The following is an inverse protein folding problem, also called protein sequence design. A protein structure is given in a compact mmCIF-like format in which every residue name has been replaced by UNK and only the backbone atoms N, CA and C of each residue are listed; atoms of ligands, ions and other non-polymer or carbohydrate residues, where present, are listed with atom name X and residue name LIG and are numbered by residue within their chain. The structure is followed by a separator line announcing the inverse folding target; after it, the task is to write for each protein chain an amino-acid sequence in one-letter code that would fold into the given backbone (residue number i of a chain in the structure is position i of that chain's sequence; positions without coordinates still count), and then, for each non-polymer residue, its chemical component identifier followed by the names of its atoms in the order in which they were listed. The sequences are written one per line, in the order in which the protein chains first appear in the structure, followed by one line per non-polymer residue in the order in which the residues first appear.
data_IF_675666673066
#
_entry.id   IF_675666673066
#
_cell.length_a   1.000
_cell.length_b   1.000
_cell.length_c   1.000
_cell.angle_alpha   90.00
_cell.angle_beta   90.00
_cell.angle_gamma   90.00
#
_symmetry.space_group_name_H-M   'P 1'
#
loop_
_entity.id
_entity.type
_entity.pdbx_description
1 polymer ?
#
# COMPACT_ATOMS: atom_id res chain seq x y z
N UNK A 1 -24.55 6.44 -15.89
CA UNK A 1 -23.60 7.44 -16.44
C UNK A 1 -23.24 7.48 -15.30
N UNK A 2 -20.97 7.94 -15.72
CA UNK A 2 -20.22 7.81 -15.16
C UNK A 2 -20.75 9.22 -13.74
N UNK A 3 -19.96 9.01 -12.60
CA UNK A 3 -20.03 10.47 -11.24
C UNK A 3 -18.94 10.50 -11.18
N UNK A 4 -18.38 11.46 -11.03
CA UNK A 4 -16.89 11.91 -10.18
C UNK A 4 -16.96 11.57 -8.84
N UNK A 5 -16.46 10.63 -7.97
CA UNK A 5 -16.52 10.43 -6.65
C UNK A 5 -16.00 11.52 -5.74
N UNK A 6 -16.58 12.35 -4.48
CA UNK A 6 -16.25 13.33 -4.00
C UNK A 6 -15.34 12.43 -3.12
N UNK A 7 -15.83 11.48 -2.13
CA UNK A 7 -15.57 10.49 -1.09
C UNK A 7 -14.49 9.73 -0.87
N UNK A 8 -15.49 8.96 -1.83
CA UNK A 8 -14.60 7.47 -2.50
C UNK A 8 -13.29 7.65 -3.26
N UNK A 9 -12.40 8.34 -2.30
CA UNK A 9 -11.18 8.54 -3.50
C UNK A 9 -9.58 7.62 -3.41
N UNK A 10 -9.91 6.44 -2.43
CA UNK A 10 -9.00 6.00 -2.33
C UNK A 10 -9.46 4.83 -1.70
N UNK A 11 -9.21 3.16 -2.21
CA UNK A 11 -9.19 2.05 -1.42
C UNK A 11 -8.48 1.30 -1.66
N UNK A 12 -7.85 -0.16 -1.66
CA UNK A 12 -7.55 -1.39 -1.57
C UNK A 12 -8.09 -2.52 -1.87
N UNK A 13 -7.78 -2.77 -3.17
CA UNK A 13 -8.12 -4.46 -3.48
C UNK A 13 -8.05 -5.24 -2.25
N UNK A 14 -9.69 -6.13 -2.08
CA UNK A 14 -9.29 -6.94 -1.42
C UNK A 14 -9.08 -8.76 -1.73
N UNK A 15 -9.10 -8.59 -3.23
CA UNK A 15 -9.34 -10.04 -3.75
C UNK A 15 -8.37 -9.66 -5.29
N UNK A 16 -8.20 -10.67 -5.79
CA UNK A 16 -7.56 -10.32 -7.45
C UNK A 16 -8.58 -9.94 -8.55
N UNK A 17 -8.50 -8.95 -9.70
CA UNK A 17 -9.19 -9.14 -10.14
C UNK A 17 -8.79 -8.95 -11.51
N UNK A 18 -8.87 -9.99 -12.70
CA UNK A 18 -8.16 -9.80 -14.16
C UNK A 18 -8.36 -8.81 -14.51
N UNK A 19 -8.96 -8.36 -14.63
CA UNK A 19 -9.32 -7.06 -15.64
C UNK A 19 -10.19 -7.93 -17.33
N UNK A 20 -10.36 -8.68 -17.24
CA UNK A 20 -11.26 -9.45 -18.36
C UNK A 20 -12.48 -9.02 -18.86
N UNK A 21 -12.36 -7.89 -19.10
CA UNK A 21 -13.62 -6.88 -19.41
C UNK A 21 -12.93 -5.44 -20.00
N UNK A 22 -13.86 -4.84 -21.39
CA UNK A 22 -13.79 -3.63 -21.74
C UNK A 22 -13.43 -2.68 -20.50
N UNK A 23 -11.98 -2.14 -21.01
CA UNK A 23 -11.40 -1.08 -19.93
C UNK A 23 -11.02 -1.51 -18.73
N UNK A 24 -11.13 -2.71 -18.57
CA UNK A 24 -10.38 -3.42 -17.40
C UNK A 24 -9.05 -2.93 -16.98
N UNK A 25 -8.90 -2.61 -15.58
CA UNK A 25 -7.26 -2.39 -15.07
C UNK A 25 -7.90 -3.52 -13.59
N UNK A 26 -6.40 -4.28 -14.72
CA UNK A 26 -6.16 -5.70 -13.41
C UNK A 26 -5.81 -4.87 -11.73
N UNK A 27 -5.99 -5.76 -10.40
CA UNK A 27 -5.82 -5.92 -9.73
C UNK A 27 -5.48 -6.54 -9.02
N UNK A 28 -4.21 -6.73 -8.14
CA UNK A 28 -3.59 -7.63 -7.48
C UNK A 28 -4.46 -7.12 -5.82
N UNK A 29 -4.36 -8.33 -5.02
CA UNK A 29 -5.19 -8.17 -3.59
C UNK A 29 -3.88 -7.55 -2.73
N UNK A 30 -4.66 -6.52 -2.37
CA UNK A 30 -3.46 -5.55 -1.39
C UNK A 30 -3.12 -4.37 -2.28
N UNK A 31 -3.21 -4.09 -3.16
CA UNK A 31 -3.59 -3.00 -4.33
C UNK A 31 -3.87 -2.01 -4.13
N UNK A 32 -3.25 -0.79 -4.24
CA UNK A 32 -4.05 0.28 -3.83
C UNK A 32 -4.36 1.23 -4.71
N UNK A 33 -5.65 2.09 -4.75
CA UNK A 33 -5.91 2.87 -6.09
C UNK A 33 -6.60 3.99 -5.43
N UNK A 34 -6.47 4.66 -6.80
CA UNK A 34 -6.97 6.27 -6.43
C UNK A 34 -8.61 5.87 -7.97
N UNK A 35 -9.45 6.20 -6.80
CA UNK A 35 -10.80 6.32 -7.40
C UNK A 35 -11.11 8.09 -7.82
N UNK A 36 -11.58 7.48 -8.93
CA UNK A 36 -11.69 9.12 -9.82
C UNK A 36 -13.64 9.37 -10.23
N UNK A 37 -14.39 7.62 -10.77
CA UNK A 37 -15.26 7.90 -10.74
C UNK A 37 -16.32 6.54 -10.11
N UNK A 38 -17.47 6.94 -10.06
CA UNK A 38 -18.33 5.43 -10.23
C UNK A 38 -19.41 5.66 -10.98
N UNK A 39 -19.91 3.93 -11.43
CA UNK A 39 -21.31 3.95 -12.39
C UNK A 39 -21.86 2.62 -11.61
N UNK A 40 -22.77 2.35 -11.42
CA UNK A 40 -23.51 0.89 -11.20
C UNK A 40 -22.70 -0.04 -10.50
N UNK A 41 -22.12 0.00 -9.44
CA UNK A 41 -21.20 -1.06 -8.55
C UNK A 41 -19.67 -1.14 -9.70
N UNK A 42 -19.18 -0.15 -10.58
CA UNK A 42 -18.17 -0.01 -10.47
C UNK A 42 -17.29 1.50 -9.86
N UNK A 43 -16.16 1.05 -10.24
CA UNK A 43 -15.16 2.07 -9.66
C UNK A 43 -14.83 2.02 -11.16
N UNK A 44 -14.09 3.56 -11.71
CA UNK A 44 -13.57 4.11 -12.73
C UNK A 44 -12.13 4.47 -11.62
N UNK A 45 -10.50 4.26 -12.19
CA UNK A 45 -9.42 5.01 -11.55
C UNK A 45 -8.08 4.15 -12.05
N UNK A 46 -7.14 4.66 -11.19
CA UNK A 46 -5.79 4.08 -11.48
C UNK A 46 -5.21 3.11 -10.37
N UNK A 47 -4.44 2.41 -10.15
CA UNK A 47 -3.35 2.04 -9.24
C UNK A 47 -2.15 3.14 -9.33
N UNK A 48 -1.93 3.15 -8.14
CA UNK A 48 -1.21 4.22 -7.20
C UNK A 48 0.16 3.66 -7.30
N UNK A 49 0.38 2.74 -7.70
CA UNK A 49 1.90 1.98 -8.61
C UNK A 49 1.71 2.11 -9.96
N UNK A 50 1.04 2.65 -10.94
CA UNK A 50 0.73 2.93 -11.83
C UNK A 50 -0.41 3.98 -12.27
N UNK A 51 -0.23 5.22 -12.45
CA UNK A 51 -0.96 6.22 -12.31
C UNK A 51 -1.22 6.51 -13.68
N UNK A 52 -0.61 6.23 -15.07
CA UNK A 52 -0.55 6.14 -16.42
C UNK A 52 -1.62 5.46 -17.30
N UNK A 53 -2.03 4.25 -15.78
CA UNK A 53 -3.16 3.41 -16.87
C UNK A 53 -4.35 3.72 -16.23
N UNK A 54 -5.53 4.18 -16.74
CA UNK A 54 -6.52 4.19 -15.90
C UNK A 54 -7.70 3.08 -16.36
N UNK A 55 -8.58 2.19 -15.87
CA UNK A 55 -9.18 1.54 -16.37
C UNK A 55 -10.82 1.70 -15.21
N UNK A 56 -11.41 0.72 -15.17
CA UNK A 56 -12.93 0.23 -14.74
C UNK A 56 -12.46 -1.14 -13.74
N UNK A 57 -12.83 -0.86 -12.09
CA UNK A 57 -12.98 -2.36 -11.63
C UNK A 57 -13.88 -2.32 -10.37
N UNK A 58 -14.74 -3.93 -10.13
CA UNK A 58 -15.72 -3.89 -9.39
C UNK A 58 -15.52 -2.95 -7.88
N UNK A 59 -16.64 -2.41 -7.94
CA UNK A 59 -16.74 -1.69 -6.33
C UNK A 59 -16.30 -3.07 -5.20
N UNK A 60 -17.31 -4.42 -4.86
CA UNK A 60 -16.88 -5.14 -4.52
C UNK A 60 -15.63 -6.07 -4.42
N UNK A 61 -14.70 -5.63 -4.98
CA UNK A 61 -13.11 -5.77 -4.73
C UNK A 61 -12.46 -4.43 -3.88
N UNK A 62 -12.90 -3.52 -3.79
CA UNK A 62 -12.63 -2.67 -3.51
C UNK A 62 -12.81 -2.60 -1.83
N UNK A 63 -11.90 -2.21 -0.54
CA UNK A 63 -12.47 -2.22 0.53
C UNK A 63 -11.85 -0.27 0.66
N UNK A 64 -12.82 0.47 0.62
CA UNK A 64 -12.23 1.88 1.28
C UNK A 64 -11.82 2.51 2.46
N UNK A 65 -10.53 2.83 2.20
CA UNK A 65 -9.64 3.74 3.27
C UNK A 65 -9.92 5.43 3.32
N UNK A 66 -9.71 5.78 4.64
CA UNK A 66 -9.58 7.24 4.39
C UNK A 66 -8.62 7.85 3.92
N UNK A 67 -8.67 8.83 3.23
CA UNK A 67 -7.63 9.06 2.83
C UNK A 67 -8.01 11.11 3.06
N UNK A 68 -6.88 12.35 3.03
CA UNK A 68 -6.92 13.48 2.85
C UNK A 68 -6.69 13.42 1.34
N UNK A 69 -7.64 15.01 0.69
CA UNK A 69 -7.66 15.23 -0.51
C UNK A 69 -7.21 16.82 -0.42
N UNK A 70 -6.15 17.10 -0.83
CA UNK A 70 -5.92 18.00 -1.24
C UNK A 70 -5.43 18.84 -2.67
N UNK A 71 -6.15 19.77 -2.84
CA UNK A 71 -6.04 21.03 -4.43
C UNK A 71 -7.18 19.82 -4.98
N UNK A 72 -8.26 19.75 -4.63
CA UNK A 72 -9.69 19.57 -5.07
C UNK A 72 -9.60 20.15 -7.06
N UNK A 73 -10.28 19.02 -7.75
CA UNK A 73 -10.07 19.14 -9.15
C UNK A 73 -8.97 18.53 -10.44
N UNK A 74 -8.54 19.86 -10.73
CA UNK A 74 -7.75 18.90 -11.59
C UNK A 74 -6.05 18.40 -11.36
N UNK A 75 -5.75 19.15 -10.32
CA UNK A 75 -4.60 18.69 -9.90
C UNK A 75 -4.84 17.92 -8.41
N UNK A 76 -5.74 17.26 -7.88
CA UNK A 76 -6.48 16.31 -6.96
C UNK A 76 -5.25 15.29 -6.90
N UNK A 77 -4.70 15.65 -5.03
CA UNK A 77 -3.85 15.04 -4.89
C UNK A 77 -4.26 13.65 -3.38
N UNK A 78 -4.44 12.77 -3.51
CA UNK A 78 -5.36 12.00 -2.40
C UNK A 78 -4.11 11.00 -1.66
N UNK A 79 -3.97 11.46 -0.60
CA UNK A 79 -2.98 10.69 0.42
C UNK A 79 -3.70 10.26 2.00
N UNK A 80 -3.71 8.63 1.55
CA UNK A 80 -3.74 8.04 2.54
C UNK A 80 -4.19 8.62 4.29
N UNK A 81 -5.06 8.18 5.14
CA UNK A 81 -4.60 9.31 6.58
C UNK A 81 -3.43 7.87 7.56
N UNK A 82 -3.30 7.20 6.54
CA UNK A 82 -2.38 5.95 7.75
C UNK A 82 -1.08 6.75 7.97
N UNK A 83 -0.58 6.15 8.94
CA UNK A 83 0.32 6.30 9.64
C UNK A 83 1.61 5.86 8.85
N UNK A 84 2.54 7.19 8.79
CA UNK A 84 3.34 7.36 7.93
C UNK A 84 4.87 6.44 8.33
N UNK A 85 4.37 5.62 9.19
CA UNK A 85 5.77 4.82 9.50
C UNK A 85 5.27 3.22 9.37
N UNK A 86 3.82 3.02 9.46
CA UNK A 86 3.50 2.18 9.18
C UNK A 86 3.34 1.86 7.32
N UNK A 87 3.40 3.01 6.79
CA UNK A 87 2.97 3.12 5.35
C UNK A 87 4.88 2.63 4.78
N UNK A 88 5.69 3.74 5.50
CA UNK A 88 6.95 3.69 5.12
C UNK A 88 7.56 2.19 5.10
N UNK A 89 7.19 1.55 6.31
CA UNK A 89 7.37 0.13 6.40
C UNK A 89 6.77 -1.26 5.33
N UNK A 90 5.72 -1.09 4.68
CA UNK A 90 5.13 -0.86 3.87
C UNK A 90 5.16 -0.98 2.39
N UNK A 91 6.48 -0.33 2.12
CA UNK A 91 6.92 0.28 0.79
C UNK A 91 8.66 -0.08 0.78
N UNK A 92 9.23 -0.10 2.43
CA UNK A 92 10.53 -0.69 2.43
C UNK A 92 10.79 -2.27 2.33
N UNK A 93 9.15 -3.03 2.89
CA UNK A 93 9.08 -4.63 2.56
C UNK A 93 9.00 -4.83 0.88
N UNK A 94 8.58 -3.99 0.37
CA UNK A 94 8.54 -4.67 -0.87
C UNK A 94 9.72 -4.11 -1.57
N UNK A 95 10.81 -3.08 -1.69
CA UNK A 95 12.30 -2.60 -2.08
C UNK A 95 12.82 -3.93 -1.28
N UNK A 96 12.94 -4.19 0.13
CA UNK A 96 13.53 -5.19 0.48
C UNK A 96 13.19 -6.52 -0.02
N UNK A 97 11.80 -7.04 -0.52
CA UNK A 97 11.53 -8.37 -1.30
C UNK A 97 12.34 -8.42 -2.26
N UNK A 98 12.79 -7.17 -3.12
CA UNK A 98 13.20 -7.76 -4.60
C UNK A 98 14.54 -7.75 -4.33
N UNK A 99 15.33 -7.61 -3.18
CA UNK A 99 16.32 -7.65 -3.27
C UNK A 99 16.67 -8.69 -2.69
N UNK A 100 16.27 -9.21 -1.58
CA UNK A 100 16.24 -10.72 -0.89
C UNK A 100 15.50 -11.71 -1.82
N UNK A 101 14.70 -11.65 -2.64
CA UNK A 101 15.05 -12.40 -4.11
C UNK A 101 16.40 -12.66 -4.88
N UNK A 102 17.18 -11.58 -5.15
CA UNK A 102 18.05 -11.41 -5.52
C UNK A 102 18.94 -12.07 -4.82
N UNK A 103 19.37 -11.77 -3.59
CA UNK A 103 20.93 -12.33 -2.53
C UNK A 103 20.37 -13.83 -2.76
N UNK A 104 19.28 -14.63 -2.69
CA UNK A 104 19.01 -16.08 -2.89
C UNK A 104 19.42 -16.49 -4.00
N UNK A 105 19.44 -15.54 -5.22
CA UNK A 105 19.76 -16.18 -6.68
C UNK A 105 20.98 -16.49 -6.47
N UNK A 106 21.59 -15.03 -6.59
CA UNK A 106 23.36 -15.11 -5.93
C UNK A 106 23.86 -15.77 -4.90
N UNK A 107 22.77 -16.52 -4.07
CA UNK A 107 23.68 -17.38 -3.33
C UNK A 107 24.52 -16.73 -1.84
N UNK A 108 23.89 -15.44 -1.26
CA UNK A 108 24.82 -14.55 -0.43
C UNK A 108 23.97 -14.83 0.52
N UNK A 109 23.96 -16.27 1.03
CA UNK A 109 23.37 -16.93 2.44
C UNK A 109 22.93 -16.02 3.02
N UNK A 110 24.40 -15.34 3.60
CA UNK A 110 24.02 -14.60 4.87
C UNK A 110 23.44 -13.54 4.82
N UNK A 111 23.16 -12.68 4.17
CA UNK A 111 22.62 -11.49 4.02
C UNK A 111 21.22 -12.11 3.15
N UNK A 112 20.97 -12.95 2.96
CA UNK A 112 19.51 -13.39 2.70
C UNK A 112 19.39 -13.48 4.11
N UNK A 113 19.39 -14.30 4.69
CA UNK A 113 18.85 -14.54 5.93
C UNK A 113 19.23 -13.69 7.51
N UNK A 114 19.86 -12.58 7.08
CA UNK A 114 20.12 -11.47 7.87
C UNK A 114 18.80 -10.41 7.42
N UNK A 115 18.62 -10.13 6.28
CA UNK A 115 17.45 -9.34 5.32
C UNK A 115 16.52 -10.00 5.75
N UNK A 116 15.98 -11.42 5.76
CA UNK A 116 14.47 -11.68 5.83
C UNK A 116 14.23 -11.67 7.37
N UNK A 117 15.06 -11.78 8.42
CA UNK A 117 14.75 -12.06 9.70
C UNK A 117 14.34 -10.49 9.98
N UNK A 118 14.68 -9.72 9.56
CA UNK A 118 14.52 -8.01 9.90
C UNK A 118 13.47 -8.05 9.29
N UNK A 119 12.78 -8.47 7.73
CA UNK A 119 11.74 -7.94 7.07
C UNK A 119 10.93 -8.68 7.72
N UNK A 120 10.67 -10.09 8.78
CA UNK A 120 10.16 -10.23 9.53
C UNK A 120 9.12 -9.34 10.75
N UNK A 121 10.65 -8.96 11.26
CA UNK A 121 10.90 -7.76 12.63
C UNK A 121 9.64 -6.73 12.39
N UNK A 122 10.37 -6.30 10.90
CA UNK A 122 9.31 -5.02 10.35
C UNK A 122 7.91 -5.45 10.34
N UNK A 123 7.74 -6.64 9.76
CA UNK A 123 5.99 -6.85 9.40
C UNK A 123 5.44 -6.90 11.00
N UNK A 124 5.90 -7.78 11.79
CA UNK A 124 5.34 -8.22 13.23
C UNK A 124 5.00 -6.43 13.74
N UNK A 125 6.48 -5.56 14.17
CA UNK A 125 6.18 -4.04 13.92
C UNK A 125 5.23 -3.50 13.89
N UNK A 126 4.57 -3.40 12.10
CA UNK A 126 3.93 -2.79 11.54
C UNK A 126 2.74 -3.72 12.22
N UNK A 127 2.26 -5.06 12.40
CA UNK A 127 1.17 -5.10 12.89
C UNK A 127 0.37 -4.91 13.97
N UNK A 128 1.67 -4.43 15.20
CA UNK A 128 1.25 -3.90 16.13
C UNK A 128 1.20 -2.42 16.56
N UNK A 129 1.61 -1.58 15.65
CA UNK A 129 1.05 -0.30 14.96
C UNK A 129 -0.44 -0.16 14.84
N UNK A 130 -0.07 -1.13 13.75
CA UNK A 130 -2.07 -1.48 13.35
C UNK A 130 -3.26 -1.88 13.79
N UNK A 131 -2.54 -2.41 15.41
CA UNK A 131 -3.42 -3.41 15.83
C UNK A 131 -4.23 -1.94 16.81
N UNK A 132 -3.72 -1.26 17.04
CA UNK A 132 -3.77 -0.09 17.86
C UNK A 132 -4.05 -0.15 19.54
N UNK A 133 -3.63 -1.07 19.72
CA UNK A 133 -3.15 -2.20 21.23
C UNK A 133 -2.18 -1.67 22.38
N UNK A 134 -1.48 -0.61 21.63
CA UNK A 134 -0.24 0.12 21.99
C UNK A 134 -0.55 1.20 22.70
N UNK A 135 0.25 2.24 23.76
CA UNK A 135 -0.30 2.87 24.71
C UNK A 135 0.59 4.03 23.55
N UNK A 136 0.29 5.28 24.37
CA UNK A 136 0.82 6.44 23.04
C UNK A 136 2.54 6.10 23.42
N UNK A 137 3.46 6.22 24.68
CA UNK A 137 4.64 5.81 24.81
C UNK A 137 5.16 4.48 24.24
N UNK A 138 4.35 3.70 23.88
CA UNK A 138 4.85 2.53 23.45
C UNK A 138 4.82 2.26 21.78
N UNK A 139 3.66 3.54 21.52
CA UNK A 139 3.28 3.44 20.07
C UNK A 139 4.76 4.38 19.42
N UNK A 140 5.04 5.32 20.14
CA UNK A 140 6.74 6.33 19.72
C UNK A 140 7.79 5.15 20.08
N UNK A 141 7.80 4.49 21.03
CA UNK A 141 9.13 3.59 21.27
C UNK A 141 9.20 2.62 20.04
N UNK A 142 8.08 2.16 19.56
CA UNK A 142 8.10 1.44 18.54
C UNK A 142 8.06 1.85 16.96
N UNK A 143 8.08 2.86 17.04
CA UNK A 143 8.05 3.80 15.99
C UNK A 143 9.49 3.89 15.91
N UNK A 144 9.95 4.58 16.78
CA UNK A 144 12.01 4.92 16.92
C UNK A 144 12.72 3.18 16.10
N UNK A 145 12.43 2.61 17.06
CA UNK A 145 12.93 1.30 16.75
C UNK A 145 12.63 1.11 15.00
N UNK A 146 11.51 0.78 14.74
CA UNK A 146 11.14 0.41 13.00
C UNK A 146 12.15 1.20 12.62
N UNK A 147 12.59 2.99 12.71
CA UNK A 147 12.94 3.39 11.59
C UNK A 147 14.70 3.55 11.65
N UNK A 148 14.93 3.54 13.44
CA UNK A 148 16.29 2.76 13.42
C UNK A 148 16.63 1.92 12.34
N UNK A 149 15.56 0.97 12.66
CA UNK A 149 15.87 -0.81 11.83
C UNK A 149 16.29 -0.76 10.14
N UNK A 150 15.27 0.30 9.91
CA UNK A 150 14.89 0.76 8.26
C UNK A 150 16.48 0.96 8.19
N UNK A 151 16.78 2.16 8.82
CA UNK A 151 18.14 3.19 8.91
C UNK A 151 19.42 2.34 8.64
N UNK A 152 19.09 1.35 9.24
CA UNK A 152 20.60 0.04 9.50
C UNK A 152 20.30 -0.57 8.23
N UNK A 153 19.32 -0.96 7.57
CA UNK A 153 18.57 -2.35 6.67
C UNK A 153 19.39 -1.54 5.48
N UNK A 154 18.89 0.18 4.93
CA UNK A 154 19.24 0.87 3.89
C UNK A 154 20.51 1.01 3.95
N UNK A 155 21.64 0.93 4.59
CA UNK A 155 23.26 1.43 4.57
C UNK A 155 23.95 0.15 3.86
#
# INVERSE_FOLDING_TARGET
MWIPTKTKKYGVAVYNWRGDTKFGLSLEIGETVQILEECQGWYRGFSTKNRAVKGIFPQTYIYLKNCKVDNEGLFESVVPVEDSVVREVTLVLREWGDIWKKLFVDREVYKFETVGKVMRDLLEWRRQLVSGTLTQDQTRELKLKIIGKIDWGNR
#
